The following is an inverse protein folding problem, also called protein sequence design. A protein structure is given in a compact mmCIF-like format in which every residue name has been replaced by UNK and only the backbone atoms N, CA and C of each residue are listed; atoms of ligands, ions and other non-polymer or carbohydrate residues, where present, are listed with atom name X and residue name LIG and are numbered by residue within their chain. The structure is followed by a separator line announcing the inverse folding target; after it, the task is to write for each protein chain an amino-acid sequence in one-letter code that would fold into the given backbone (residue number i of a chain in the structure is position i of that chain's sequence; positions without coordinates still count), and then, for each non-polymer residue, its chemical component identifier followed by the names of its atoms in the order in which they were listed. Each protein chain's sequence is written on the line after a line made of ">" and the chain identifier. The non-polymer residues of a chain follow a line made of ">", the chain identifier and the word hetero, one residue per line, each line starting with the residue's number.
data_IF_413141318069
#
_entry.id   IF_413141318069
#
_cell.length_a   1.000
_cell.length_b   1.000
_cell.length_c   1.000
_cell.angle_alpha   90.00
_cell.angle_beta   90.00
_cell.angle_gamma   90.00
#
_symmetry.space_group_name_H-M   'P 1'
#
loop_
_entity.id
_entity.type
_entity.pdbx_description
1 polymer ?
#
# COMPACT_ATOMS: atom_id res chain seq x y z
N UNK A 1 22.04 -9.18 9.08
CA UNK A 1 21.82 -7.94 9.79
C UNK A 1 20.46 -7.91 8.91
N UNK A 2 19.77 -7.22 9.20
CA UNK A 2 18.39 -6.52 8.33
C UNK A 2 18.87 -5.45 7.30
N UNK A 3 18.57 -6.31 6.00
CA UNK A 3 18.51 -5.07 4.64
C UNK A 3 17.26 -4.88 3.82
N UNK A 4 15.90 -5.07 4.98
CA UNK A 4 14.93 -4.78 4.26
C UNK A 4 14.18 -6.04 3.10
N UNK A 5 13.56 -5.61 2.23
CA UNK A 5 13.55 -6.66 1.00
C UNK A 5 14.29 -7.05 0.20
N UNK A 6 15.91 -6.80 -0.44
CA UNK A 6 16.65 -7.02 -0.74
C UNK A 6 17.34 -8.50 -0.14
N UNK A 7 16.59 -8.73 1.06
CA UNK A 7 17.15 -10.40 1.67
C UNK A 7 16.16 -11.49 0.69
N UNK A 8 15.28 -11.33 0.06
CA UNK A 8 14.26 -12.12 -0.33
C UNK A 8 14.63 -12.18 -1.98
N UNK A 9 15.38 -11.20 -2.55
CA UNK A 9 15.50 -11.26 -4.23
C UNK A 9 15.99 -12.89 -4.99
N UNK A 10 16.03 -13.71 -4.09
CA UNK A 10 16.79 -15.29 -4.43
C UNK A 10 15.71 -15.92 -3.99
N UNK A 11 14.43 -15.41 -3.03
CA UNK A 11 13.40 -16.49 -2.27
C UNK A 11 11.99 -16.52 -3.21
N UNK A 12 12.02 -16.10 -4.51
CA UNK A 12 11.03 -16.40 -5.04
C UNK A 12 10.04 -17.65 -5.22
N UNK A 13 9.12 -17.52 -4.85
CA UNK A 13 8.00 -18.07 -4.87
C UNK A 13 7.06 -18.75 -5.68
N UNK A 14 7.10 -19.31 -6.67
CA UNK A 14 5.47 -19.13 -7.55
C UNK A 14 4.09 -19.50 -6.67
N UNK A 15 3.53 -18.98 -7.47
CA UNK A 15 2.18 -19.79 -7.09
C UNK A 15 1.55 -20.80 -6.92
N UNK A 16 1.24 -21.42 -7.93
CA UNK A 16 1.27 -23.09 -7.43
C UNK A 16 2.54 -23.97 -7.24
N UNK A 17 3.32 -23.75 -6.35
CA UNK A 17 4.49 -23.85 -5.66
C UNK A 17 3.72 -24.35 -4.27
N UNK A 18 3.97 -26.35 -4.17
CA UNK A 18 3.79 -26.61 -2.86
C UNK A 18 3.88 -26.30 -1.41
N UNK A 19 5.10 -24.99 -1.14
CA UNK A 19 4.89 -24.83 -0.02
C UNK A 19 3.96 -23.49 -0.04
N UNK A 20 2.91 -23.03 -0.93
CA UNK A 20 2.32 -21.81 -0.77
C UNK A 20 0.82 -22.75 0.64
N UNK A 21 0.72 -23.62 0.12
CA UNK A 21 0.18 -24.20 1.02
C UNK A 21 -0.07 -24.75 2.12
N UNK A 22 0.98 -24.75 3.09
CA UNK A 22 1.25 -24.58 4.10
C UNK A 22 1.28 -22.83 5.16
N UNK A 23 1.19 -21.97 3.85
CA UNK A 23 1.50 -20.46 4.05
C UNK A 23 0.00 -20.10 4.54
N UNK A 24 -0.95 -20.58 3.74
CA UNK A 24 -2.13 -20.11 3.63
C UNK A 24 -3.14 -20.94 4.87
N UNK A 25 -2.87 -22.65 4.95
CA UNK A 25 -3.37 -22.92 5.87
C UNK A 25 -2.91 -22.38 7.64
N UNK A 26 -1.41 -22.13 7.88
CA UNK A 26 -1.50 -21.25 8.73
C UNK A 26 -1.89 -20.09 9.13
N UNK A 27 -1.79 -19.59 7.82
CA UNK A 27 -2.31 -17.89 7.96
C UNK A 27 -3.86 -17.96 8.32
N UNK A 28 -4.54 -18.64 7.80
CA UNK A 28 -5.77 -19.11 8.40
C UNK A 28 -6.61 -19.20 10.07
N UNK A 29 -5.05 -20.62 10.36
CA UNK A 29 -5.37 -21.20 11.45
C UNK A 29 -5.27 -19.47 12.45
N UNK A 30 -4.09 -19.10 12.27
CA UNK A 30 -3.64 -18.32 13.08
C UNK A 30 -4.46 -17.05 13.24
N UNK A 31 -5.34 -16.40 12.19
CA UNK A 31 -6.54 -15.49 12.66
C UNK A 31 -7.51 -16.02 13.28
N UNK A 32 -8.00 -17.53 12.92
CA UNK A 32 -9.07 -18.01 14.24
C UNK A 32 -8.32 -18.33 15.43
N UNK A 33 -7.55 -18.25 15.79
CA UNK A 33 -6.88 -18.51 16.78
C UNK A 33 -6.73 -17.28 17.61
N UNK A 34 -6.64 -15.96 16.83
CA UNK A 34 -6.47 -14.43 17.32
C UNK A 34 -7.96 -14.17 17.78
N UNK A 35 -8.87 -14.34 16.38
CA UNK A 35 -10.46 -14.65 17.24
C UNK A 35 -10.61 -14.94 18.31
N UNK A 36 -10.25 -16.60 18.43
CA UNK A 36 -11.11 -16.80 19.63
C UNK A 36 -9.90 -16.74 20.93
N UNK A 37 -9.24 -16.39 20.66
CA UNK A 37 -8.12 -15.56 22.06
C UNK A 37 -9.15 -14.02 22.59
N UNK A 38 -9.79 -12.90 21.57
CA UNK A 38 -10.33 -11.73 21.93
C UNK A 38 -11.74 -12.57 22.37
N UNK A 39 -12.10 -12.85 21.53
CA UNK A 39 -13.80 -13.89 22.39
C UNK A 39 -13.57 -14.35 23.77
N UNK A 40 -12.42 -15.20 24.34
CA UNK A 40 -12.12 -15.28 25.14
C UNK A 40 -11.88 -14.07 26.12
N UNK A 41 -11.60 -13.25 26.26
CA UNK A 41 -11.03 -12.17 26.72
C UNK A 41 -12.08 -11.38 26.63
N UNK A 42 -13.32 -11.35 26.20
CA UNK A 42 -14.25 -10.21 26.06
C UNK A 42 -14.15 -9.06 25.05
N UNK A 43 -13.37 -9.36 24.23
CA UNK A 43 -12.83 -8.37 23.47
C UNK A 43 -13.71 -8.44 21.49
N UNK A 44 -13.67 -7.47 21.18
CA UNK A 44 -14.50 -8.04 19.69
C UNK A 44 -12.74 -7.72 19.22
N UNK A 45 -12.85 -7.88 17.82
CA UNK A 45 -11.72 -8.26 16.93
C UNK A 45 -12.19 -7.61 15.83
N UNK A 46 -11.83 -6.67 15.08
CA UNK A 46 -11.83 -6.38 13.43
C UNK A 46 -10.52 -6.52 12.58
N UNK A 47 -10.95 -7.91 11.66
CA UNK A 47 -9.66 -8.11 10.44
C UNK A 47 -10.22 -7.14 9.84
N UNK A 48 -9.13 -7.05 8.79
CA UNK A 48 -8.62 -6.11 7.57
C UNK A 48 -8.51 -7.11 6.30
N UNK A 49 -9.21 -7.43 5.19
CA UNK A 49 -8.58 -7.40 3.75
C UNK A 49 -7.63 -6.30 3.58
N UNK A 50 -6.47 -6.08 2.68
CA UNK A 50 -5.55 -6.37 2.52
C UNK A 50 -5.57 -5.17 1.25
N UNK A 51 -5.62 -3.81 1.06
CA UNK A 51 -6.00 -3.59 -0.14
C UNK A 51 -4.09 -3.14 -0.46
N UNK A 52 -3.52 -3.27 -2.04
CA UNK A 52 -2.76 -2.79 -2.97
C UNK A 52 -2.69 -2.10 -3.94
N UNK A 53 -1.90 -1.46 -4.47
CA UNK A 53 -1.67 -0.97 -5.92
C UNK A 53 -1.49 -1.98 -6.68
N UNK A 54 -2.81 -2.24 -7.58
CA UNK A 54 -2.74 -2.92 -8.15
C UNK A 54 -2.32 -2.62 -9.94
N UNK A 55 -3.08 -0.96 -9.87
CA UNK A 55 -2.39 -0.59 -11.73
C UNK A 55 -1.30 0.04 -11.56
N UNK A 56 -0.80 0.49 -10.89
CA UNK A 56 0.78 1.07 -10.81
C UNK A 56 2.19 0.59 -9.82
N UNK A 57 1.42 -0.71 -9.63
CA UNK A 57 3.18 -1.48 -9.09
C UNK A 57 3.11 -2.89 -10.32
N UNK A 58 3.88 -3.06 -10.97
CA UNK A 58 4.31 -3.78 -11.05
C UNK A 58 4.56 -5.29 -10.49
N UNK A 59 4.84 -6.84 -11.02
CA UNK A 59 5.50 -7.60 -10.32
C UNK A 59 7.04 -7.18 -9.55
N UNK A 60 7.38 -7.73 -8.58
CA UNK A 60 8.57 -7.48 -8.32
C UNK A 60 9.29 -8.37 -9.09
N UNK A 61 8.84 -10.07 -9.11
CA UNK A 61 9.49 -10.71 -9.92
C UNK A 61 8.66 -11.63 -10.41
N UNK A 62 9.08 -12.25 -11.91
CA UNK A 62 8.36 -13.45 -12.29
C UNK A 62 9.25 -14.67 -12.53
N UNK A 63 8.16 -15.92 -12.34
CA UNK A 63 9.03 -17.07 -13.52
C UNK A 63 8.08 -17.75 -14.00
N UNK A 64 8.73 -18.23 -15.27
CA UNK A 64 8.27 -19.16 -15.66
C UNK A 64 7.68 -19.89 -15.52
N UNK A 65 6.28 -21.00 -16.16
CA UNK A 65 5.92 -22.30 -15.74
C UNK A 65 6.95 -23.07 -15.82
N UNK A 66 6.74 -24.42 -14.83
CA UNK A 66 7.44 -25.35 -15.09
C UNK A 66 7.11 -25.95 -16.45
N UNK A 67 8.14 -26.71 -16.42
CA UNK A 67 8.45 -27.26 -18.00
C UNK A 67 8.12 -26.73 -19.00
N UNK A 68 8.51 -25.46 -19.19
CA UNK A 68 8.59 -24.67 -20.36
C UNK A 68 10.00 -25.23 -20.96
N UNK A 69 9.23 -25.61 -22.72
CA UNK A 69 10.40 -26.04 -23.44
C UNK A 69 11.55 -24.86 -24.11
N UNK A 70 12.76 -25.16 -24.24
CA UNK A 70 12.82 -24.24 -25.13
C UNK A 70 13.07 -23.53 -26.13
N UNK A 71 12.25 -24.34 -27.27
CA UNK A 71 11.80 -23.63 -28.08
C UNK A 71 10.02 -23.05 -27.83
N UNK A 72 9.43 -23.10 -26.49
CA UNK A 72 8.60 -22.35 -26.82
C UNK A 72 8.74 -21.09 -25.81
N UNK A 73 9.65 -21.22 -24.99
CA UNK A 73 10.61 -19.79 -24.09
C UNK A 73 10.86 -19.06 -25.47
N UNK A 74 12.22 -19.30 -26.27
CA UNK A 74 12.32 -18.46 -27.74
C UNK A 74 11.13 -17.73 -28.00
N UNK A 75 9.89 -18.74 -28.70
CA UNK A 75 8.89 -18.23 -29.24
C UNK A 75 8.10 -17.72 -27.94
N UNK A 76 8.15 -17.24 -26.99
CA UNK A 76 7.57 -16.62 -26.05
C UNK A 76 8.58 -14.91 -26.09
N UNK A 77 9.72 -15.21 -25.72
CA UNK A 77 10.74 -13.95 -25.44
C UNK A 77 10.34 -13.22 -26.94
N UNK A 78 10.48 -13.80 -28.30
CA UNK A 78 10.42 -13.18 -29.17
C UNK A 78 9.10 -12.68 -29.32
N UNK A 79 7.74 -12.81 -29.02
CA UNK A 79 6.64 -12.37 -28.95
C UNK A 79 6.46 -11.11 -27.90
N UNK A 80 6.96 -11.13 -26.97
CA UNK A 80 7.23 -10.22 -25.32
C UNK A 80 8.48 -9.12 -26.10
N UNK A 81 9.30 -9.34 -26.77
CA UNK A 81 9.99 -8.42 -27.14
C UNK A 81 9.60 -7.68 -28.61
N UNK A 82 8.85 -8.45 -29.33
CA UNK A 82 7.75 -7.61 -30.43
C UNK A 82 6.85 -6.44 -29.62
N UNK A 83 6.15 -7.15 -28.70
CA UNK A 83 4.63 -6.83 -28.16
C UNK A 83 5.34 -4.91 -27.21
N UNK A 84 6.58 -5.37 -26.67
CA UNK A 84 7.03 -4.08 -25.94
C UNK A 84 7.33 -3.14 -26.72
N UNK A 85 8.52 -3.32 -27.70
CA UNK A 85 8.01 -1.82 -28.73
C UNK A 85 6.85 -1.44 -29.30
N UNK A 86 5.82 -2.58 -29.40
CA UNK A 86 4.75 -2.02 -29.94
C UNK A 86 3.98 -0.84 -28.89
N UNK A 87 3.94 -1.58 -27.57
CA UNK A 87 3.79 -1.24 -26.61
C UNK A 87 4.34 0.61 -26.24
N UNK A 88 5.43 0.44 -26.11
CA UNK A 88 6.37 1.94 -25.88
C UNK A 88 6.10 2.64 -27.29
N UNK A 89 5.71 2.40 -28.45
CA UNK A 89 5.20 3.03 -29.67
C UNK A 89 3.70 3.80 -29.61
N UNK A 90 2.57 2.59 -27.71
CA UNK A 90 1.72 3.59 -27.83
C UNK A 90 0.13 2.48 -28.91
N UNK A 91 0.97 1.29 -29.29
CA UNK A 91 0.33 0.70 -30.40
C UNK A 91 -0.32 -0.60 -29.49
N UNK A 92 -1.37 -0.01 -28.51
CA UNK A 92 -1.55 -1.28 -27.31
C UNK A 92 -2.82 -2.29 -27.96
N UNK A 93 -3.39 -2.08 -29.00
CA UNK A 93 -3.86 -2.84 -30.03
C UNK A 93 -3.18 -3.60 -30.13
N UNK A 94 -2.41 -3.77 -30.84
CA UNK A 94 -1.22 -5.08 -31.71
C UNK A 94 -0.29 -5.73 -30.83
N UNK A 95 0.05 -4.50 -29.35
CA UNK A 95 1.01 -5.42 -28.69
C UNK A 95 0.26 -6.54 -27.51
N UNK A 96 -1.54 -5.65 -27.50
CA UNK A 96 -2.27 -6.95 -26.45
C UNK A 96 -2.00 -8.15 -27.44
N UNK A 97 -2.21 -8.26 -28.61
CA UNK A 97 -2.74 -9.10 -29.57
C UNK A 97 -1.00 -10.49 -29.58
N UNK A 98 0.02 -9.81 -29.30
CA UNK A 98 1.14 -10.54 -29.61
C UNK A 98 1.30 -10.70 -27.90
N UNK A 99 1.21 -10.17 -26.78
CA UNK A 99 1.16 -10.43 -25.54
C UNK A 99 0.15 -11.46 -25.04
N UNK A 100 -1.14 -12.09 -25.67
CA UNK A 100 -2.09 -13.04 -25.65
C UNK A 100 -1.53 -14.18 -26.30
N UNK A 101 -0.88 -14.29 -27.57
CA UNK A 101 0.13 -15.38 -28.12
C UNK A 101 0.85 -15.72 -27.30
N UNK A 102 2.01 -14.86 -26.53
CA UNK A 102 2.90 -15.25 -25.52
C UNK A 102 2.40 -15.89 -24.48
N UNK A 103 0.60 -15.50 -23.85
CA UNK A 103 0.09 -16.29 -22.34
C UNK A 103 -0.33 -17.30 -22.87
N UNK A 104 -0.83 -17.33 -24.26
CA UNK A 104 -0.79 -19.00 -24.48
C UNK A 104 0.29 -19.96 -24.52
N UNK A 105 1.83 -19.62 -24.33
CA UNK A 105 2.22 -20.35 -24.34
C UNK A 105 2.90 -20.38 -22.86
N UNK A 106 2.75 -19.74 -22.22
CA UNK A 106 3.15 -19.44 -20.61
C UNK A 106 2.40 -18.14 -19.64
N UNK A 107 0.91 -18.81 -19.57
CA UNK A 107 -0.20 -17.14 -18.58
C UNK A 107 0.10 -17.15 -17.58
N UNK A 108 1.55 -17.68 -16.94
CA UNK A 108 1.84 -17.75 -15.59
C UNK A 108 3.44 -16.60 -15.16
N UNK A 109 3.76 -15.86 -16.17
CA UNK A 109 4.73 -15.18 -15.65
C UNK A 109 3.41 -13.40 -15.90
N UNK A 110 4.36 -13.10 -14.64
CA UNK A 110 3.28 -11.95 -13.96
C UNK A 110 3.30 -11.10 -14.52
N UNK A 111 4.62 -10.47 -15.01
CA UNK A 111 5.18 -9.52 -15.15
C UNK A 111 4.17 -9.03 -17.16
N UNK A 112 4.38 -10.30 -17.78
CA UNK A 112 3.19 -10.37 -19.36
C UNK A 112 1.83 -10.40 -18.59
N UNK A 113 1.47 -10.71 -17.37
CA UNK A 113 -0.09 -10.41 -17.34
C UNK A 113 -0.26 -8.87 -16.71
N UNK A 114 0.39 -8.07 -16.32
CA UNK A 114 0.85 -6.52 -16.05
C UNK A 114 0.52 -5.95 -17.43
N UNK A 115 1.59 -6.30 -18.15
CA UNK A 115 1.79 -5.70 -19.46
C UNK A 115 0.66 -5.95 -20.24
N UNK A 116 0.04 -6.95 -20.32
CA UNK A 116 -1.75 -7.25 -20.84
C UNK A 116 -2.27 -6.56 -20.14
N UNK A 117 -3.21 -5.74 -19.04
CA UNK A 117 -3.50 -5.40 -18.20
C UNK A 117 -3.34 -4.18 -18.54
N UNK A 118 -1.96 -3.29 -19.15
CA UNK A 118 -1.82 -2.12 -19.34
C UNK A 118 -2.12 -1.61 -20.58
N UNK A 119 -1.96 -2.61 -21.63
CA UNK A 119 -2.61 -2.78 -22.84
C UNK A 119 -4.40 -2.56 -22.96
N UNK A 120 -4.70 -3.69 -22.30
CA UNK A 120 -6.56 -3.42 -22.08
C UNK A 120 -6.79 -1.97 -21.55
N UNK A 121 -6.42 -1.65 -20.61
CA UNK A 121 -6.43 -0.35 -19.83
C UNK A 121 -6.49 0.70 -20.75
N UNK A 122 -5.46 0.56 -21.17
CA UNK A 122 -5.16 1.96 -22.39
C UNK A 122 -5.81 2.05 -23.47
N UNK A 123 -6.67 0.94 -24.16
CA UNK A 123 -7.72 0.35 -25.04
C UNK A 123 -9.16 0.88 -24.47
N UNK A 124 -9.51 0.78 -23.05
CA UNK A 124 -10.98 0.99 -22.85
C UNK A 124 -11.32 -0.36 -21.98
N UNK A 125 -10.99 -1.41 -21.94
CA UNK A 125 -11.49 -2.46 -21.33
C UNK A 125 -11.10 -2.36 -19.89
N UNK A 126 -11.51 -1.92 -19.06
CA UNK A 126 -11.16 -1.55 -17.95
C UNK A 126 -11.59 -3.23 -16.96
N UNK A 127 -12.61 -3.37 -17.09
CA UNK A 127 -12.72 -4.49 -16.64
C UNK A 127 -12.08 -6.32 -16.83
N UNK A 128 -11.01 -6.24 -18.42
CA UNK A 128 -10.53 -7.09 -18.43
C UNK A 128 -9.11 -6.84 -18.10
N UNK A 129 -8.65 -5.31 -17.87
CA UNK A 129 -7.47 -5.28 -17.06
C UNK A 129 -7.23 -5.15 -15.93
N UNK A 130 -8.48 -5.13 -15.07
CA UNK A 130 -8.96 -5.24 -13.41
C UNK A 130 -8.38 -7.08 -13.41
N UNK A 131 -8.70 -7.88 -14.07
CA UNK A 131 -8.57 -9.30 -13.88
C UNK A 131 -7.09 -9.53 -14.16
N UNK A 132 -6.38 -9.02 -15.06
CA UNK A 132 -5.43 -9.16 -15.57
C UNK A 132 -4.46 -8.62 -14.53
N UNK A 133 -4.49 -7.59 -14.00
CA UNK A 133 -3.76 -6.63 -12.77
C UNK A 133 -3.60 -7.55 -11.41
N UNK A 134 -5.39 -7.94 -11.20
CA UNK A 134 -5.35 -8.86 -10.24
C UNK A 134 -3.93 -10.20 -10.21
N UNK A 135 -4.44 -10.77 -11.76
CA UNK A 135 -3.56 -12.09 -11.83
C UNK A 135 -1.76 -11.92 -11.56
N UNK A 136 -1.69 -10.72 -12.50
CA UNK A 136 -0.42 -10.36 -12.20
C UNK A 136 0.34 -10.42 -10.45
N UNK A 137 -0.36 -9.36 -10.08
CA UNK A 137 0.08 -9.62 -8.69
C UNK A 137 -0.29 -11.03 -7.84
N UNK A 138 -1.41 -12.40 -7.79
CA UNK A 138 -1.33 -13.17 -7.76
C UNK A 138 -0.26 -14.43 -8.32
N UNK A 139 0.34 -13.39 -9.16
CA UNK A 139 1.54 -15.05 -9.47
C UNK A 139 2.78 -13.67 -9.61
N UNK A 140 3.18 -13.03 -9.00
CA UNK A 140 4.26 -12.33 -8.59
C UNK A 140 5.11 -12.78 -7.37
N UNK A 141 6.36 -13.25 -7.80
CA UNK A 141 7.01 -14.59 -7.10
C UNK A 141 7.71 -14.00 -6.07
N UNK A 142 7.78 -13.01 -5.63
CA UNK A 142 8.41 -11.87 -4.60
C UNK A 142 7.15 -11.55 -3.90
N UNK A 143 6.36 -12.36 -3.06
CA UNK A 143 5.13 -11.49 -2.17
C UNK A 143 5.08 -10.87 -1.44
N UNK A 144 5.54 -9.80 -1.57
CA UNK A 144 5.26 -8.69 -0.81
C UNK A 144 4.18 -7.94 -1.04
N UNK A 145 2.93 -8.39 -1.47
CA UNK A 145 1.69 -8.27 -1.15
C UNK A 145 0.69 -9.35 -1.16
N UNK A 146 -0.05 -9.18 -0.41
CA UNK A 146 -1.37 -9.98 -0.17
C UNK A 146 -1.73 -10.46 -1.77
N UNK A 147 -2.08 -11.81 -1.69
CA UNK A 147 -2.77 -12.00 -3.13
C UNK A 147 -4.23 -12.62 -2.52
N UNK A 148 -5.05 -12.50 -3.83
CA UNK A 148 -6.46 -12.89 -3.80
C UNK A 148 -6.45 -13.99 -2.89
N UNK A 149 -5.92 -14.80 -2.60
CA UNK A 149 -6.38 -16.20 -1.72
C UNK A 149 -6.11 -16.06 -0.20
N UNK A 150 -5.21 -14.76 0.52
CA UNK A 150 -5.59 -14.43 1.58
C UNK A 150 -6.17 -13.27 1.95
N UNK A 151 -6.61 -12.46 0.73
CA UNK A 151 -7.78 -11.97 1.39
C UNK A 151 -9.32 -12.82 1.17
N UNK A 152 -9.33 -13.64 0.36
CA UNK A 152 -10.37 -14.37 0.45
C UNK A 152 -10.69 -15.01 1.83
N UNK A 153 -9.55 -15.62 2.67
CA UNK A 153 -9.36 -16.25 3.79
C UNK A 153 -9.39 -15.38 4.82
N UNK A 154 -9.45 -14.25 4.65
CA UNK A 154 -9.46 -13.06 5.95
C UNK A 154 -11.29 -13.10 5.56
N UNK A 155 -12.00 -13.19 4.61
CA UNK A 155 -13.16 -12.63 4.31
C UNK A 155 -14.06 -13.42 4.77
N UNK A 156 -13.48 -15.25 4.70
CA UNK A 156 -14.04 -16.12 5.40
C UNK A 156 -14.07 -16.22 6.75
N UNK A 157 -12.53 -15.93 7.37
CA UNK A 157 -12.56 -15.84 9.13
C UNK A 157 -13.78 -14.85 9.29
N UNK A 158 -13.56 -13.62 9.01
CA UNK A 158 -14.51 -12.51 9.31
C UNK A 158 -15.84 -13.03 9.58
N UNK A 159 -16.31 -13.82 8.91
CA UNK A 159 -17.67 -13.98 8.85
C UNK A 159 -17.97 -15.43 9.54
N UNK A 160 -17.17 -16.27 9.45
CA UNK A 160 -17.34 -17.78 10.61
C UNK A 160 -17.76 -17.46 11.78
N UNK A 161 -17.22 -16.15 12.36
CA UNK A 161 -17.79 -16.03 14.00
C UNK A 161 -18.08 -14.70 14.93
N UNK A 162 -18.80 -14.81 15.66
CA UNK A 162 -19.49 -14.07 16.28
C UNK A 162 -18.53 -13.20 16.99
N UNK A 163 -18.12 -11.91 17.22
CA UNK A 163 -17.00 -10.89 17.74
C UNK A 163 -16.39 -11.32 17.10
N UNK A 164 -15.94 -11.56 15.72
CA UNK A 164 -14.84 -11.12 14.91
C UNK A 164 -15.75 -10.10 13.76
N UNK A 165 -15.45 -9.04 13.49
CA UNK A 165 -15.97 -8.00 12.57
C UNK A 165 -14.76 -8.25 11.16
N UNK A 166 -15.57 -7.86 9.97
CA UNK A 166 -14.50 -7.71 8.76
C UNK A 166 -14.89 -6.56 8.38
N UNK A 167 -13.77 -5.64 8.23
CA UNK A 167 -13.54 -4.40 7.24
C UNK A 167 -12.61 -4.97 5.68
N UNK A 168 -13.94 -4.77 4.83
CA UNK A 168 -12.88 -5.27 3.29
C UNK A 168 -12.64 -3.92 2.71
N UNK A 169 -11.29 -3.69 3.39
CA UNK A 169 -10.50 -2.37 3.00
C UNK A 169 -9.85 -2.94 1.24
N UNK A 170 -10.07 -3.50 1.23
CA UNK A 170 -9.57 -3.88 -0.29
C UNK A 170 -11.05 -3.80 -1.60
N UNK A 171 -12.02 -3.92 -1.02
CA UNK A 171 -13.16 -3.30 -1.40
C UNK A 171 -13.81 -2.10 -1.46
N UNK A 172 -13.62 -1.38 -0.16
CA UNK A 172 -13.83 0.08 -0.09
C UNK A 172 -12.71 0.73 -0.98
N UNK A 173 -11.05 0.55 -1.13
CA UNK A 173 -10.19 0.83 -1.80
C UNK A 173 -10.87 0.76 -3.18
N UNK A 174 -11.31 -0.40 -3.37
CA UNK A 174 -11.05 -0.46 -4.93
C UNK A 174 -12.74 0.24 -5.57
N UNK A 175 -13.29 0.76 -4.54
CA UNK A 175 -14.80 1.33 -4.90
C UNK A 175 -14.48 2.77 -5.02
N UNK A 176 -13.23 3.12 -4.06
CA UNK A 176 -12.94 5.04 -4.45
C UNK A 176 -12.34 4.69 -5.68
N UNK A 177 -11.37 4.00 -6.44
CA UNK A 177 -10.68 4.21 -7.47
C UNK A 177 -11.64 4.19 -8.82
N UNK A 178 -10.49 4.91 -9.77
CA UNK A 178 -11.03 4.71 -11.23
C UNK A 178 -11.20 2.63 -11.48
N UNK A 179 -12.26 2.88 -11.87
CA UNK A 179 -13.03 1.48 -12.46
C UNK A 179 -12.98 0.61 -11.82
N UNK A 180 -12.80 0.53 -10.28
CA UNK A 180 -12.26 -0.68 -8.94
C UNK A 180 -11.10 -1.25 -9.41
N UNK A 181 -9.90 -0.24 -9.35
CA UNK A 181 -8.78 -0.71 -9.95
C UNK A 181 -7.94 0.52 -8.80
N UNK A 182 -7.84 -0.54 -7.88
CA UNK A 182 -6.25 0.71 -6.64
C UNK A 182 -4.95 0.88 -7.54
N UNK A 183 -4.66 2.09 -7.24
CA UNK A 183 -3.56 2.80 -8.03
C UNK A 183 -2.64 3.78 -7.43
N UNK A 184 -1.60 4.65 -7.91
CA UNK A 184 -0.97 5.41 -7.18
C UNK A 184 -2.36 7.17 -6.69
N UNK A 185 -3.22 6.91 -6.86
CA UNK A 185 -4.71 7.62 -6.51
C UNK A 185 -5.15 7.73 -4.99
N UNK A 186 -4.44 6.02 -4.76
CA UNK A 186 -4.28 5.34 -3.24
C UNK A 186 -2.91 5.23 -2.64
N UNK A 187 -2.71 4.98 -3.10
CA UNK A 187 -0.86 4.60 -2.91
C UNK A 187 0.39 5.41 -3.17
N UNK A 188 1.45 5.61 -2.21
CA UNK A 188 2.71 5.90 -2.56
C UNK A 188 3.05 4.92 -3.54
N UNK A 189 3.63 3.27 -3.26
CA UNK A 189 4.07 2.40 -4.13
C UNK A 189 3.09 0.82 -3.80
N UNK A 190 4.02 0.24 -3.48
CA UNK A 190 2.81 -1.28 -3.13
C UNK A 190 1.73 -1.64 -2.54
N UNK A 191 2.26 -1.20 -0.88
CA UNK A 191 0.87 -1.17 -0.18
C UNK A 191 1.08 0.14 0.83
N UNK A 192 1.93 1.29 0.60
CA UNK A 192 1.73 2.35 1.77
C UNK A 192 0.74 3.37 1.18
N UNK A 193 -0.08 3.43 1.86
CA UNK A 193 -1.26 4.24 1.67
C UNK A 193 -0.84 5.78 1.42
N UNK A 194 -1.07 6.42 0.49
CA UNK A 194 -1.34 7.97 0.24
C UNK A 194 -2.00 8.51 1.34
N UNK A 195 -2.26 10.29 1.80
CA UNK A 195 -3.38 11.02 2.58
C UNK A 195 -4.77 10.21 2.45
N UNK A 196 -5.28 10.04 1.03
CA UNK A 196 -6.44 9.89 0.63
C UNK A 196 -6.60 8.28 1.15
N UNK A 197 -5.89 7.13 0.41
CA UNK A 197 -6.18 6.09 0.45
C UNK A 197 -6.07 5.58 2.64
N UNK A 198 -5.47 6.48 3.33
CA UNK A 198 -4.96 6.11 4.85
C UNK A 198 -6.45 6.70 5.40
N UNK A 199 -6.90 7.91 4.53
CA UNK A 199 -7.78 8.38 5.04
C UNK A 199 -10.03 7.08 5.02
N UNK A 200 -9.49 6.77 3.85
CA UNK A 200 -10.75 6.46 3.36
C UNK A 200 -10.71 4.56 4.07
N UNK A 201 -9.12 4.07 4.32
CA UNK A 201 -9.03 3.26 5.48
C UNK A 201 -9.69 3.59 6.94
N UNK A 202 -9.09 4.56 7.26
CA UNK A 202 -9.87 4.87 8.82
C UNK A 202 -11.06 5.21 8.73
N UNK A 203 -11.84 5.45 8.07
CA UNK A 203 -13.01 5.88 7.75
C UNK A 203 -13.54 4.50 7.68
N UNK A 204 -13.46 3.52 7.02
CA UNK A 204 -13.83 2.36 6.93
C UNK A 204 -13.47 1.60 8.27
N UNK A 205 -12.66 1.51 9.01
CA UNK A 205 -12.54 0.80 10.62
C UNK A 205 -13.37 1.33 10.96
N UNK A 206 -13.62 2.90 11.42
CA UNK A 206 -14.15 3.68 12.35
C UNK A 206 -15.94 3.13 12.15
N UNK A 207 -16.09 3.00 11.08
CA UNK A 207 -17.47 2.89 10.36
C UNK A 207 -17.79 1.35 11.33
N UNK A 208 -17.09 0.60 11.13
CA UNK A 208 -17.51 -0.56 11.63
C UNK A 208 -16.60 -0.69 13.22
N UNK A 209 -16.16 0.31 13.83
CA UNK A 209 -16.05 0.19 15.51
C UNK A 209 -17.24 0.93 15.71
N UNK A 210 -17.87 1.89 14.94
CA UNK A 210 -19.37 2.50 15.75
C UNK A 210 -20.45 1.34 15.49
N UNK A 211 -20.06 0.43 14.88
CA UNK A 211 -21.25 -0.06 14.52
C UNK A 211 -21.64 -1.58 15.07
N UNK A 212 -20.47 -1.71 16.07
CA UNK A 212 -20.04 -2.56 17.25
C UNK A 212 -20.12 -1.99 18.17
N UNK A 213 -20.68 -0.77 18.76
CA UNK A 213 -20.51 -0.23 19.80
C UNK A 213 -21.87 -0.38 20.37
N UNK A 214 -21.84 -0.62 22.02
CA UNK A 214 -23.29 -0.36 22.86
C UNK A 214 -24.01 0.95 22.26
N UNK A 215 -25.20 0.60 22.42
CA UNK A 215 -26.48 1.92 21.86
C UNK A 215 -25.98 3.47 22.93
N UNK A 216 -25.46 2.84 24.04
CA UNK A 216 -25.51 4.10 24.95
C UNK A 216 -24.16 5.30 24.28
N UNK A 217 -23.07 4.52 23.91
CA UNK A 217 -21.97 5.09 23.18
C UNK A 217 -22.24 6.04 21.65
N UNK A 218 -23.24 4.78 21.16
CA UNK A 218 -23.34 5.57 19.48
C UNK A 218 -23.93 6.84 19.77
N UNK A 219 -25.03 7.31 20.59
CA UNK A 219 -26.42 8.29 21.11
C UNK A 219 -25.16 9.46 21.45
N UNK A 220 -24.02 9.42 21.88
CA UNK A 220 -23.54 10.94 21.44
C UNK A 220 -22.91 10.92 20.27
N UNK A 221 -22.34 10.15 19.77
CA UNK A 221 -22.04 9.90 18.14
C UNK A 221 -22.83 10.48 16.92
N UNK A 222 -24.57 10.05 17.46
CA UNK A 222 -25.27 10.79 16.54
C UNK A 222 -25.30 11.95 16.24
N UNK A 223 -24.82 12.65 15.17
CA UNK A 223 -25.28 14.20 14.82
C UNK A 223 -23.73 14.47 14.86
N UNK A 224 -22.40 13.69 14.79
CA UNK A 224 -21.10 14.31 14.32
C UNK A 224 -21.20 13.36 13.31
N UNK A 225 -21.03 14.43 11.93
CA UNK A 225 -20.70 13.87 10.54
C UNK A 225 -19.02 13.73 10.73
N UNK A 226 -18.75 12.10 10.19
CA UNK A 226 -17.60 11.49 9.96
C UNK A 226 -16.72 12.49 9.16
N UNK A 227 -16.04 13.55 10.32
CA UNK A 227 -14.52 14.60 9.56
C UNK A 227 -14.20 14.25 8.13
N UNK A 228 -14.42 15.45 7.45
CA UNK A 228 -13.99 15.36 5.83
C UNK A 228 -12.38 14.67 5.74
N UNK A 229 -12.31 14.29 4.56
CA UNK A 229 -10.32 14.08 4.72
C UNK A 229 -9.41 15.23 4.64
N UNK A 230 -10.29 16.78 4.61
CA UNK A 230 -9.17 17.90 4.50
C UNK A 230 -9.46 18.25 6.52
N UNK A 231 -10.08 17.57 7.19
CA UNK A 231 -10.65 18.32 8.16
C UNK A 231 -9.47 17.43 9.25
N UNK A 232 -9.28 15.67 8.91
CA UNK A 232 -8.32 14.90 8.93
C UNK A 232 -7.07 15.58 8.80
N UNK A 233 -6.75 16.10 7.99
CA UNK A 233 -5.34 16.42 7.27
C UNK A 233 -5.16 17.63 8.29
N UNK A 234 -5.74 18.87 8.42
CA UNK A 234 -5.46 19.87 9.00
C UNK A 234 -5.27 19.71 10.58
N UNK A 235 -5.85 18.46 11.20
CA UNK A 235 -6.04 17.92 12.56
C UNK A 235 -4.60 17.23 13.16
N UNK A 236 -4.00 16.64 11.80
CA UNK A 236 -2.98 15.55 11.96
C UNK A 236 -1.62 16.98 11.73
N UNK A 237 -1.82 18.29 11.37
CA UNK A 237 -1.23 19.03 10.56
C UNK A 237 -0.18 18.87 9.31
N UNK A 238 -0.96 17.41 8.67
CA UNK A 238 -0.24 17.34 7.18
C UNK A 238 0.02 17.97 6.24
N UNK A 239 1.20 18.61 6.31
CA UNK A 239 1.50 20.45 5.97
C UNK A 239 2.15 19.65 4.33
N UNK A 240 2.50 20.86 3.59
CA UNK A 240 3.19 20.46 2.27
C UNK A 240 4.29 19.86 3.02
N UNK A 241 5.35 20.31 3.93
CA UNK A 241 6.49 20.25 4.20
C UNK A 241 6.35 18.03 4.26
N UNK A 242 5.46 17.83 5.35
CA UNK A 242 5.09 16.11 5.31
C UNK A 242 4.92 16.20 4.42
N UNK A 243 3.88 16.00 3.11
CA UNK A 243 3.84 16.05 1.69
C UNK A 243 5.92 15.34 1.33
N UNK A 244 6.21 16.72 0.93
CA UNK A 244 7.46 16.60 0.40
C UNK A 244 9.00 15.35 1.23
N UNK A 245 8.59 15.38 2.34
CA UNK A 245 9.22 14.47 2.99
C UNK A 245 8.92 13.09 3.01
N UNK A 246 7.75 13.13 3.28
CA UNK A 246 6.86 11.44 2.94
C UNK A 246 7.72 11.15 1.50
N UNK A 247 7.27 11.41 0.52
CA UNK A 247 7.31 11.53 -0.81
C UNK A 247 8.84 11.31 -1.25
N UNK A 248 9.84 11.98 -0.52
CA UNK A 248 11.22 11.71 -0.67
C UNK A 248 11.82 10.30 0.25
N UNK A 249 10.67 10.42 1.64
CA UNK A 249 11.54 8.66 2.03
C UNK A 249 10.90 7.35 1.03
N UNK A 250 10.04 7.62 0.43
CA UNK A 250 9.70 6.74 -0.49
C UNK A 250 10.51 6.67 -1.78
N UNK A 251 10.63 7.75 -2.46
CA UNK A 251 11.82 7.79 -3.19
C UNK A 251 12.88 7.17 -3.13
N UNK A 252 13.45 7.41 -1.78
CA UNK A 252 15.03 6.81 -1.10
C UNK A 252 14.27 5.05 -0.84
N UNK A 253 13.58 4.39 -1.18
CA UNK A 253 13.14 3.31 -1.07
C UNK A 253 13.48 2.70 -2.82
N UNK A 254 12.15 3.65 -2.98
CA UNK A 254 11.65 3.11 -5.06
C UNK A 254 13.54 3.04 -5.52
N UNK A 255 14.72 4.17 -5.02
CA UNK A 255 16.02 3.21 -5.13
C UNK A 255 16.74 2.36 -5.29
N UNK A 256 16.34 1.56 -4.61
CA UNK A 256 16.94 -0.02 -4.32
C UNK A 256 15.96 -1.16 -4.57
N UNK A 257 16.29 -2.06 -4.68
CA UNK A 257 16.09 -3.33 -4.74
C UNK A 257 14.70 -3.58 -3.78
N UNK A 258 13.84 -4.60 -4.14
CA UNK A 258 13.29 -4.87 -5.57
C UNK A 258 12.83 -3.77 -6.82
N UNK A 259 12.51 -2.97 -6.25
CA UNK A 259 11.75 -1.68 -7.00
C UNK A 259 12.69 -1.01 -7.69
N UNK A 260 13.67 -1.05 -8.16
CA UNK A 260 14.49 -1.08 -8.81
C UNK A 260 13.99 -2.41 -10.64
N UNK A 261 13.76 -3.22 -10.01
CA UNK A 261 13.68 -4.48 -11.27
C UNK A 261 12.27 -4.60 -11.97
N UNK A 262 11.37 -3.24 -10.99
CA UNK A 262 10.06 -3.31 -11.72
C UNK A 262 10.09 -2.71 -13.32
N UNK A 263 8.82 -3.16 -13.97
CA UNK A 263 8.75 -2.56 -15.35
C UNK A 263 8.60 -1.48 -15.27
N UNK A 264 7.90 -0.65 -14.77
CA UNK A 264 7.55 0.82 -14.70
C UNK A 264 8.39 1.66 -13.73
N UNK A 265 9.18 1.03 -12.71
CA UNK A 265 10.31 1.78 -11.67
C UNK A 265 10.39 3.56 -12.40
N UNK A 266 11.04 3.86 -13.53
CA UNK A 266 11.42 4.94 -13.78
C UNK A 266 10.15 5.92 -14.14
N UNK A 267 8.81 5.60 -14.60
CA UNK A 267 7.67 6.29 -14.18
C UNK A 267 7.13 6.65 -12.99
N UNK A 268 6.98 5.65 -11.79
CA UNK A 268 7.39 5.75 -10.49
C UNK A 268 7.70 6.85 -9.84
N UNK A 269 9.14 6.49 -10.48
CA UNK A 269 10.05 7.34 -9.80
C UNK A 269 9.60 9.08 -10.36
N UNK A 270 9.04 9.09 -11.58
CA UNK A 270 9.06 10.54 -12.19
C UNK A 270 7.92 11.22 -11.74
N UNK A 271 6.75 10.18 -11.24
CA UNK A 271 5.44 10.57 -10.81
C UNK A 271 6.26 11.12 -9.26
N UNK A 272 6.88 10.29 -8.52
CA UNK A 272 6.61 11.15 -7.41
C UNK A 272 7.04 12.10 -7.20
N UNK A 273 8.62 12.35 -8.40
CA UNK A 273 9.43 13.49 -8.05
C UNK A 273 8.67 14.84 -8.30
N UNK A 274 7.56 14.65 -9.82
CA UNK A 274 6.52 15.62 -10.05
C UNK A 274 5.61 15.99 -8.72
N UNK A 275 5.72 15.29 -7.48
CA UNK A 275 4.30 15.53 -6.57
C UNK A 275 5.29 16.43 -5.80
N UNK A 276 6.54 16.78 -5.65
CA UNK A 276 7.69 17.14 -4.91
C UNK A 276 7.62 18.75 -5.52
N UNK A 277 8.20 18.55 -7.02
CA UNK A 277 8.55 19.46 -7.74
C UNK A 277 7.70 20.90 -7.58
N UNK A 278 8.18 22.20 -6.80
CA UNK A 278 7.89 23.07 -7.27
C UNK A 278 6.47 23.50 -5.97
N UNK A 279 6.84 22.89 -4.78
CA UNK A 279 5.64 22.72 -3.80
C UNK A 279 6.67 23.94 -2.78
N UNK A 280 5.65 25.11 -2.45
CA UNK A 280 5.89 26.12 -1.78
C UNK A 280 6.20 25.82 -0.04
N UNK A 281 7.02 25.72 0.00
CA UNK A 281 7.40 25.78 2.00
C UNK A 281 7.43 27.34 2.79
N UNK A 282 5.98 27.54 2.53
CA UNK A 282 6.11 28.73 3.65
C UNK A 282 6.31 28.83 4.72
N UNK A 283 7.68 28.43 5.41
CA UNK A 283 8.11 28.51 6.84
C UNK A 283 6.68 28.81 8.31
N UNK A 284 6.71 29.91 7.84
CA UNK A 284 5.61 30.55 8.70
C UNK A 284 4.16 30.32 8.64
N UNK A 285 3.54 29.77 7.81
CA UNK A 285 2.46 28.82 7.38
C UNK A 285 2.46 27.87 8.30
N UNK A 286 3.90 26.90 7.79
CA UNK A 286 3.47 25.42 8.03
C UNK A 286 3.54 25.17 9.78
N UNK A 287 4.25 26.10 10.23
CA UNK A 287 4.53 26.27 11.62
C UNK A 287 3.24 26.83 12.43
N UNK A 288 2.51 27.57 11.81
CA UNK A 288 0.58 27.97 12.34
C UNK A 288 0.27 26.87 12.37
N UNK A 289 0.16 26.00 10.82
CA UNK A 289 -0.43 24.58 11.15
C UNK A 289 -0.37 23.86 12.39
N UNK A 290 1.12 24.13 12.58
CA UNK A 290 1.45 22.33 13.56
C UNK A 290 0.68 23.29 14.76
N UNK A 291 1.22 24.28 14.99
CA UNK A 291 0.65 25.18 16.61
C UNK A 291 -0.93 25.05 16.73
N UNK A 292 -1.61 25.25 15.56
CA UNK A 292 -2.68 25.25 15.17
C UNK A 292 -3.65 23.56 15.91
N UNK A 293 -3.08 22.70 15.32
CA UNK A 293 -3.18 21.37 16.04
C UNK A 293 -2.98 20.73 17.03
N UNK A 294 -1.89 21.08 17.50
CA UNK A 294 -1.28 21.12 19.10
C UNK A 294 -1.98 21.91 19.76
N UNK A 295 -2.41 22.93 19.67
CA UNK A 295 -3.59 24.06 20.69
C UNK A 295 -5.19 22.59 20.74
N UNK A 296 -5.13 21.97 20.00
CA UNK A 296 -6.56 21.59 19.87
C UNK A 296 -6.27 19.93 20.24
N UNK A 297 -5.10 19.44 20.29
CA UNK A 297 -4.80 17.98 20.74
C UNK A 297 -3.29 17.74 21.37
N UNK A 298 -3.40 18.78 22.22
CA UNK A 298 -2.11 18.83 23.07
C UNK A 298 -1.28 17.36 24.06
N UNK A 299 -1.66 16.76 24.03
CA UNK A 299 -1.67 14.67 23.59
C UNK A 299 -0.97 14.06 22.46
N UNK A 300 -1.38 14.80 21.60
CA UNK A 300 -0.87 14.14 20.12
C UNK A 300 0.65 14.28 20.11
N UNK A 301 0.87 12.49 20.45
CA UNK A 301 3.04 12.49 20.44
C UNK A 301 3.01 12.91 19.14
N UNK A 302 2.43 12.25 18.03
CA UNK A 302 2.95 12.06 16.48
C UNK A 302 2.79 14.27 16.03
N UNK A 303 2.15 14.40 16.41
CA UNK A 303 1.99 16.13 16.29
C UNK A 303 3.57 16.89 16.68
N UNK A 304 3.41 16.49 18.19
CA UNK A 304 5.16 17.17 18.96
C UNK A 304 6.37 16.29 17.93
N UNK A 305 6.07 15.47 17.31
CA UNK A 305 7.59 14.61 16.78
C UNK A 305 7.73 15.13 15.21
N UNK A 306 6.39 15.06 14.50
CA UNK A 306 6.55 15.97 13.28
C UNK A 306 6.88 17.29 13.51
N UNK A 307 6.27 18.33 14.16
CA UNK A 307 6.75 19.59 14.59
C UNK A 307 8.11 19.68 15.31
N UNK A 308 8.52 18.66 15.86
CA UNK A 308 10.39 18.75 16.34
C UNK A 308 10.47 18.80 14.92
N UNK A 309 10.64 17.31 14.30
CA UNK A 309 11.34 17.58 13.07
C UNK A 309 11.40 18.60 12.17
N UNK A 310 10.13 19.44 12.11
CA UNK A 310 10.47 20.49 11.19
C UNK A 310 11.37 21.66 11.92
N UNK A 311 10.82 22.14 13.57
CA UNK A 311 12.03 23.09 14.04
C UNK A 311 13.38 22.56 14.06
N UNK A 312 14.01 21.37 14.47
CA UNK A 312 15.04 20.91 14.03
C UNK A 312 16.29 22.04 13.57
N UNK A 313 15.71 22.49 12.03
CA UNK A 313 16.53 22.62 10.87
C UNK A 313 16.78 23.99 11.06
N UNK A 314 15.66 24.75 11.78
CA UNK A 314 15.47 26.43 11.95
C UNK A 314 15.62 26.93 13.57
N UNK A 315 14.90 25.92 14.16
CA UNK A 315 14.91 26.11 15.75
C UNK A 315 14.85 25.25 16.82
N UNK A 316 16.45 24.76 16.82
CA UNK A 316 16.72 24.12 17.46
C UNK A 316 16.32 23.58 19.14
N UNK A 317 16.33 25.15 20.00
CA UNK A 317 16.00 24.84 21.12
C UNK A 317 14.49 24.90 21.26
N UNK A 318 13.88 24.72 19.99
CA UNK A 318 12.66 24.45 19.89
C UNK A 318 12.06 23.27 19.28
N UNK A 319 12.56 22.86 18.86
CA UNK A 319 12.83 21.23 18.63
C UNK A 319 12.58 20.45 19.67
N UNK A 320 13.99 20.80 20.27
CA UNK A 320 14.16 19.91 21.77
C UNK A 320 12.79 19.82 22.86
N UNK A 321 12.08 21.09 22.96
CA UNK A 321 10.84 20.87 23.62
C UNK A 321 9.70 19.56 23.15
N UNK A 322 9.56 20.19 21.47
CA UNK A 322 8.43 19.30 21.14
C UNK A 322 8.77 17.75 21.02
N UNK A 323 9.92 17.84 20.96
CA UNK A 323 10.42 16.06 20.74
C UNK A 323 9.96 15.37 22.38
N UNK A 324 10.35 16.29 23.70
CA UNK A 324 10.27 15.96 24.49
C UNK A 324 8.53 15.52 24.56
N UNK A 325 7.97 15.95 24.48
CA UNK A 325 6.78 16.50 24.85
C UNK A 325 6.06 14.35 23.80
N UNK A 326 6.69 14.43 22.75
CA UNK A 326 6.67 13.37 21.94
C UNK A 326 7.01 12.15 22.66
N UNK A 327 8.18 12.43 24.04
CA UNK A 327 8.37 10.89 24.43
C UNK A 327 7.54 10.17 25.37
N UNK A 328 7.19 9.03 25.72
CA UNK A 328 6.17 8.43 26.98
C UNK A 328 7.71 8.75 27.98
N UNK A 329 7.23 9.05 29.25
CA UNK A 329 7.39 9.53 30.59
C UNK A 329 8.72 8.10 30.78
N UNK A 330 8.80 6.88 30.41
CA UNK A 330 9.78 5.83 30.61
C UNK A 330 10.89 5.80 29.66
N UNK A 331 10.68 6.37 28.27
CA UNK A 331 12.20 5.63 27.44
C UNK A 331 13.04 7.36 27.06
N UNK A 332 13.57 7.85 28.15
CA UNK A 332 14.36 8.71 27.77
C UNK A 332 15.54 8.08 26.81
N UNK A 333 15.99 6.87 26.81
CA UNK A 333 17.01 6.27 26.00
C UNK A 333 16.68 6.75 24.47
N UNK A 334 15.10 6.61 23.79
CA UNK A 334 14.98 7.24 22.43
C UNK A 334 15.42 8.14 21.76
N UNK A 335 15.66 9.01 22.18
CA UNK A 335 15.84 10.31 21.83
C UNK A 335 17.55 10.03 21.58
N UNK A 336 18.65 9.27 21.81
CA UNK A 336 19.79 9.41 21.39
C UNK A 336 19.79 8.72 20.00
N UNK A 337 18.64 8.02 19.09
CA UNK A 337 18.83 7.66 17.76
C UNK A 337 19.03 8.84 16.92
N UNK A 338 17.98 9.47 17.04
CA UNK A 338 17.74 10.42 16.48
C UNK A 338 18.87 11.59 15.75
N UNK A 339 20.20 11.46 16.14
CA UNK A 339 21.16 12.02 15.24
C UNK A 339 21.65 10.90 14.23
N UNK A 340 21.19 10.14 14.36
CA UNK A 340 21.86 9.49 12.73
C UNK A 340 21.19 9.06 11.58
N UNK A 341 20.08 10.04 11.46
CA UNK A 341 18.84 9.89 10.50
C UNK A 341 19.53 11.59 9.48
N UNK A 342 20.87 12.05 10.13
CA UNK A 342 21.65 13.33 8.20
C UNK A 342 22.39 12.53 7.67
#
# INVERSE_FOLDING_TARGET
>A
KWRGMEMFLDRQVRADSPQMRPVYENFAANLRDMGAVARRSGSHVLISTVATNLKDCAPFASLHREGIRPDELKSWEGLVQRGAVLENAGSYSEALKLYLSAADIDPQYAELQFRIARCLWAIGDFAGAKERFVRAQDLDTLRFRADSKLNEMIRTVGGESSGVGLVDAAAVLAGESAHGVPGSDLFYEHVHTNPRGTYLLARAFFQQVVSILPPELQRGAAGTDVASEEDCERLLAFTPYDRVRVAGLVLSKLERPPFTNQLNHSEEVLRLRSQTEGVSLEYGEIVAEYQWAIIRNPQDRLLHLNYGFLLHRYEPAAAERELSAALPYDNAPVLCNWRKFD
#
